data_IF_899473440303
#
_entry.id   IF_899473440303
#
_cell.length_a   1.000
_cell.length_b   1.000
_cell.length_c   1.000
_cell.angle_alpha   90.00
_cell.angle_beta   90.00
_cell.angle_gamma   90.00
#
_symmetry.space_group_name_H-M   'P 1'
#
loop_
_entity.id
_entity.type
_entity.pdbx_description
1 polymer ?
#
# COMPACT_ATOMS: atom_id res chain seq x y z
N UNK A 1 -9.91 -4.60 15.11
CA UNK A 1 -10.43 -4.48 13.52
C UNK A 1 -11.16 -5.47 12.73
N UNK A 2 -12.17 -4.99 11.96
CA UNK A 2 -12.97 -5.86 11.11
C UNK A 2 -12.27 -6.38 10.08
N UNK A 3 -12.23 -7.36 9.48
CA UNK A 3 -11.67 -7.85 8.32
C UNK A 3 -13.06 -7.37 7.59
N UNK A 4 -12.37 -6.93 6.22
CA UNK A 4 -13.46 -6.33 5.19
C UNK A 4 -14.04 -7.42 4.69
N UNK A 5 -15.30 -7.07 4.65
CA UNK A 5 -16.41 -8.52 3.27
C UNK A 5 -17.41 -7.29 2.95
N UNK A 6 -17.28 -8.43 1.49
CA UNK A 6 -18.38 -7.84 0.45
C UNK A 6 -19.25 -8.81 0.34
N UNK A 7 -20.56 -8.45 -0.40
CA UNK A 7 -21.35 -9.69 -1.01
C UNK A 7 -20.90 -9.77 -2.42
N UNK A 8 -21.14 -10.62 -2.93
CA UNK A 8 -20.55 -10.58 -4.90
C UNK A 8 -21.45 -9.42 -5.89
N UNK A 9 -22.57 -9.53 -5.22
CA UNK A 9 -23.70 -8.35 -6.05
C UNK A 9 -23.02 -7.09 -5.89
N UNK A 10 -22.23 -6.68 -4.28
CA UNK A 10 -21.55 -5.19 -4.04
C UNK A 10 -20.36 -4.92 -4.51
N UNK A 11 -19.76 -6.17 -4.70
CA UNK A 11 -18.64 -5.91 -5.78
C UNK A 11 -18.85 -5.31 -7.30
N UNK A 12 -19.74 -6.35 -7.97
CA UNK A 12 -20.07 -6.60 -9.30
C UNK A 12 -20.92 -4.99 -9.46
N UNK A 13 -21.92 -4.20 -8.64
CA UNK A 13 -22.38 -2.68 -8.77
C UNK A 13 -20.94 -1.70 -8.64
N UNK A 14 -19.85 -1.84 -7.61
CA UNK A 14 -18.92 -0.87 -7.80
C UNK A 14 -18.25 -1.32 -8.70
N UNK A 15 -17.84 -2.38 -9.17
CA UNK A 15 -16.94 -2.46 -10.77
C UNK A 15 -17.75 -2.27 -12.14
N UNK A 16 -18.91 -1.80 -11.99
CA UNK A 16 -19.74 -1.84 -13.08
C UNK A 16 -19.61 -3.14 -14.02
N UNK A 17 -19.89 -4.51 -13.08
CA UNK A 17 -19.86 -5.85 -14.15
C UNK A 17 -21.42 -5.52 -14.34
N UNK A 18 -21.24 -6.75 -15.64
CA UNK A 18 -22.68 -6.79 -16.45
C UNK A 18 -23.17 -8.15 -15.34
N UNK A 19 -24.72 -7.71 -14.77
CA UNK A 19 -25.20 -8.68 -13.32
C UNK A 19 -26.70 -9.28 -14.32
N UNK A 20 -26.44 -10.59 -13.88
CA UNK A 20 -27.98 -11.10 -13.80
C UNK A 20 -28.62 -10.82 -13.17
N UNK A 21 -29.65 -10.54 -12.63
CA UNK A 21 -30.98 -10.28 -11.92
C UNK A 21 -30.90 -11.40 -11.06
N UNK A 22 -29.88 -12.27 -10.67
CA UNK A 22 -30.50 -13.67 -9.89
C UNK A 22 -29.24 -13.76 -9.03
N UNK A 23 -28.23 -12.67 -9.50
CA UNK A 23 -27.24 -13.78 -7.77
C UNK A 23 -27.27 -13.42 -6.69
N UNK A 24 -26.52 -14.70 -6.09
CA UNK A 24 -26.52 -14.67 -5.02
C UNK A 24 -26.08 -13.56 -3.79
N UNK A 25 -26.48 -14.01 -2.82
CA UNK A 25 -25.75 -13.30 -1.81
C UNK A 25 -24.45 -13.56 -1.24
N UNK A 26 -23.61 -13.81 -1.99
CA UNK A 26 -22.07 -14.44 -1.68
C UNK A 26 -21.74 -13.71 -0.83
N UNK A 27 -20.97 -13.79 0.56
CA UNK A 27 -20.38 -13.10 1.04
C UNK A 27 -18.84 -13.41 0.62
N UNK A 28 -18.17 -12.48 0.30
CA UNK A 28 -16.42 -12.23 0.29
C UNK A 28 -15.21 -11.88 1.26
N UNK A 29 -14.53 -13.07 2.10
CA UNK A 29 -13.68 -12.62 2.40
C UNK A 29 -12.29 -12.28 2.33
N UNK A 30 -11.66 -12.34 1.04
CA UNK A 30 -11.02 -12.35 0.25
C UNK A 30 -10.84 -12.51 -1.02
N UNK A 31 -9.49 -11.84 -1.70
CA UNK A 31 -9.45 -11.18 -3.05
C UNK A 31 -8.24 -11.75 -3.23
N UNK A 32 -8.18 -12.97 -4.28
CA UNK A 32 -7.34 -13.61 -4.81
C UNK A 32 -6.57 -12.95 -6.20
N UNK A 33 -5.63 -13.40 -6.71
CA UNK A 33 -4.69 -13.19 -8.13
C UNK A 33 -3.69 -14.06 -7.84
N UNK A 34 -3.64 -15.04 -7.51
CA UNK A 34 -2.99 -16.41 -7.18
C UNK A 34 -3.58 -17.64 -7.02
N UNK A 35 -3.67 -18.15 -8.09
CA UNK A 35 -4.57 -19.47 -8.41
C UNK A 35 -3.96 -20.41 -7.64
N UNK A 36 -2.23 -20.13 -6.94
CA UNK A 36 -1.87 -21.53 -6.68
C UNK A 36 -1.90 -21.23 -4.93
N UNK A 37 -2.99 -20.00 -4.36
CA UNK A 37 -2.79 -19.84 -3.12
C UNK A 37 -4.00 -20.52 -2.90
N UNK A 38 -4.23 -21.79 -1.82
CA UNK A 38 -5.17 -22.22 -1.40
C UNK A 38 -6.29 -21.04 -0.28
N UNK A 39 -7.44 -20.94 -0.55
CA UNK A 39 -8.31 -20.22 0.14
C UNK A 39 -8.92 -21.19 1.24
N UNK A 40 -9.06 -20.12 2.47
CA UNK A 40 -9.71 -20.90 3.30
C UNK A 40 -11.11 -19.82 4.00
N UNK A 41 -11.26 -19.13 3.08
CA UNK A 41 -12.29 -18.60 3.35
C UNK A 41 -13.02 -17.92 1.76
N UNK A 42 -14.23 -17.84 1.72
CA UNK A 42 -14.38 -17.80 0.35
C UNK A 42 -13.92 -16.29 -0.51
N UNK A 43 -13.72 -16.41 -1.55
CA UNK A 43 -12.33 -15.51 -2.69
C UNK A 43 -12.88 -15.29 -3.59
N UNK A 44 -12.51 -13.86 -4.31
CA UNK A 44 -13.22 -13.63 -5.15
C UNK A 44 -11.30 -13.65 -5.83
N UNK A 45 -11.11 -14.48 -7.64
CA UNK A 45 -10.18 -14.39 -8.23
C UNK A 45 -10.31 -13.55 -9.20
N UNK A 46 -9.36 -12.11 -9.13
CA UNK A 46 -8.94 -11.37 -10.34
C UNK A 46 -8.23 -11.82 -11.36
N UNK A 47 -8.80 -12.45 -12.60
CA UNK A 47 -8.43 -13.10 -13.67
C UNK A 47 -7.30 -11.60 -14.48
N UNK A 48 -6.54 -11.59 -13.90
CA UNK A 48 -5.49 -10.38 -14.69
C UNK A 48 -4.70 -11.34 -15.79
N UNK A 49 -4.88 -10.48 -16.75
CA UNK A 49 -3.61 -10.38 -17.88
C UNK A 49 -1.98 -9.49 -17.48
N UNK A 50 -1.12 -10.28 -17.54
CA UNK A 50 -0.10 -9.71 -17.45
C UNK A 50 1.13 -9.91 -18.53
N UNK A 51 2.56 -9.22 -18.33
CA UNK A 51 3.00 -9.56 -19.10
C UNK A 51 3.56 -10.92 -18.90
N UNK A 52 3.60 -11.70 -17.72
CA UNK A 52 3.72 -13.07 -17.69
C UNK A 52 3.11 -14.10 -18.19
N UNK A 53 1.47 -13.48 -18.29
CA UNK A 53 0.26 -14.55 -18.77
C UNK A 53 -0.90 -14.07 -18.59
N UNK A 54 -1.62 -14.61 -18.97
CA UNK A 54 -3.40 -14.36 -18.90
C UNK A 54 -4.04 -15.35 -17.55
N UNK A 55 -4.61 -14.91 -16.80
CA UNK A 55 -5.49 -14.85 -15.26
C UNK A 55 -6.41 -16.04 -15.47
N UNK A 56 -7.34 -15.75 -16.93
CA UNK A 56 -8.23 -16.53 -17.57
C UNK A 56 -8.27 -17.99 -16.93
N UNK A 57 -6.59 -18.35 -17.84
CA UNK A 57 -6.22 -19.77 -17.64
C UNK A 57 -6.22 -20.38 -16.41
N UNK A 58 -6.15 -19.83 -15.41
CA UNK A 58 -6.29 -20.01 -14.36
C UNK A 58 -7.39 -19.83 -13.18
N UNK A 59 -7.95 -20.27 -13.90
CA UNK A 59 -9.76 -20.12 -12.98
C UNK A 59 -10.15 -20.86 -12.88
N UNK A 60 -9.46 -22.50 -13.37
CA UNK A 60 -10.56 -24.12 -12.69
C UNK A 60 -9.11 -24.32 -11.64
N UNK A 61 -7.80 -24.08 -10.91
CA UNK A 61 -7.02 -24.14 -10.63
C UNK A 61 -7.56 -22.59 -9.63
N UNK A 62 -7.71 -21.84 -9.49
CA UNK A 62 -8.57 -20.88 -8.33
C UNK A 62 -10.14 -21.95 -7.82
N UNK A 63 -10.99 -22.15 -8.55
CA UNK A 63 -11.69 -22.52 -8.22
C UNK A 63 -11.94 -24.08 -7.22
N UNK A 64 -10.70 -24.63 -8.03
CA UNK A 64 -10.23 -26.22 -6.95
C UNK A 64 -9.59 -25.69 -5.18
N UNK A 65 -8.95 -24.36 -5.93
CA UNK A 65 -8.23 -23.67 -4.28
C UNK A 65 -8.90 -22.65 -3.28
N UNK A 66 -10.35 -23.00 -3.68
CA UNK A 66 -11.64 -22.39 -2.84
C UNK A 66 -12.03 -20.58 -3.31
N UNK A 67 -11.93 -20.45 -4.31
CA UNK A 67 -12.30 -19.17 -5.06
C UNK A 67 -13.62 -19.37 -5.62
N UNK A 68 -15.05 -18.93 -4.89
CA UNK A 68 -15.98 -19.22 -5.14
C UNK A 68 -16.64 -17.95 -6.27
N UNK A 69 -15.97 -17.37 -6.79
CA UNK A 69 -16.40 -16.41 -7.96
C UNK A 69 -14.65 -15.96 -8.70
N UNK A 70 -15.13 -15.29 -9.67
CA UNK A 70 -13.69 -14.38 -10.34
C UNK A 70 -14.34 -12.88 -10.91
N UNK A 71 -13.48 -12.14 -11.11
CA UNK A 71 -13.50 -11.18 -12.41
C UNK A 71 -12.63 -11.84 -13.20
N UNK A 72 -13.49 -11.37 -15.11
CA UNK A 72 -12.71 -11.78 -15.82
C UNK A 72 -13.59 -11.03 -16.94
N UNK A 73 -13.18 -11.18 -18.06
CA UNK A 73 -13.32 -11.15 -19.54
C UNK A 73 -14.41 -11.16 -20.34
N UNK A 74 -15.10 -10.91 -20.92
CA UNK A 74 -16.31 -11.48 -21.65
C UNK A 74 -15.91 -13.30 -22.28
N UNK A 75 -14.75 -12.21 -23.36
CA UNK A 75 -13.75 -13.63 -24.12
C UNK A 75 -13.25 -14.80 -23.40
N UNK A 76 -12.10 -14.24 -22.42
CA UNK A 76 -11.31 -15.32 -21.48
C UNK A 76 -12.30 -16.06 -20.50
N UNK A 77 -13.25 -15.42 -19.74
CA UNK A 77 -13.77 -16.12 -19.32
C UNK A 77 -15.07 -17.03 -19.87
N UNK A 78 -15.77 -17.14 -21.09
CA UNK A 78 -16.18 -17.85 -22.38
C UNK A 78 -15.35 -18.97 -22.49
N UNK A 79 -13.85 -18.74 -22.71
CA UNK A 79 -13.20 -19.90 -22.72
C UNK A 79 -12.83 -20.60 -22.42
N UNK A 80 -12.50 -19.99 -21.20
CA UNK A 80 -12.03 -20.64 -19.49
C UNK A 80 -13.00 -21.32 -18.48
N UNK A 81 -14.18 -21.56 -18.83
CA UNK A 81 -15.63 -22.12 -18.09
C UNK A 81 -14.96 -22.47 -17.17
N UNK A 82 -15.78 -22.43 -16.14
CA UNK A 82 -15.73 -23.40 -15.08
C UNK A 82 -17.32 -23.50 -14.53
N UNK A 83 -17.07 -24.81 -14.52
CA UNK A 83 -19.02 -25.38 -13.68
C UNK A 83 -18.80 -24.93 -12.51
N UNK A 84 -19.65 -24.15 -11.65
CA UNK A 84 -19.82 -23.81 -10.86
C UNK A 84 -19.07 -22.45 -10.26
N UNK A 85 -18.70 -21.57 -10.78
CA UNK A 85 -17.75 -20.58 -10.53
C UNK A 85 -18.67 -19.53 -11.32
N UNK A 86 -18.71 -18.77 -9.94
CA UNK A 86 -19.85 -17.48 -10.56
C UNK A 86 -18.67 -16.54 -11.19
N UNK A 87 -18.88 -15.75 -12.09
CA UNK A 87 -17.85 -14.61 -13.00
C UNK A 87 -18.78 -13.52 -12.74
N UNK A 88 -18.03 -12.10 -12.54
CA UNK A 88 -18.11 -11.15 -12.77
C UNK A 88 -17.42 -10.51 -14.23
N UNK A 89 -18.65 -10.54 -15.01
CA UNK A 89 -17.49 -10.42 -16.59
C UNK A 89 -17.48 -8.50 -16.80
N UNK A 90 -16.39 -8.07 -16.77
CA UNK A 90 -15.76 -6.68 -16.93
C UNK A 90 -15.34 -6.36 -18.39
N UNK A 91 -15.06 -5.41 -18.99
CA UNK A 91 -14.12 -4.91 -20.51
C UNK A 91 -12.87 -4.77 -19.95
N UNK A 92 -12.39 -4.40 -18.59
CA UNK A 92 -10.40 -4.38 -17.90
C UNK A 92 -10.71 -4.80 -16.70
N UNK A 93 -10.45 -6.00 -16.22
CA UNK A 93 -10.09 -6.65 -14.76
C UNK A 93 -8.97 -5.51 -14.34
N UNK A 94 -8.38 -5.00 -14.73
CA UNK A 94 -7.01 -4.23 -14.02
C UNK A 94 -8.10 -2.78 -13.90
N UNK A 95 -8.81 -2.26 -14.54
CA UNK A 95 -9.80 -1.21 -14.28
C UNK A 95 -11.05 -0.99 -13.63
N UNK A 96 -11.36 -2.64 -13.60
CA UNK A 96 -11.99 -3.00 -12.43
C UNK A 96 -11.46 -3.49 -10.57
N UNK A 97 -10.37 -3.45 -10.93
CA UNK A 97 -9.42 -3.55 -9.61
C UNK A 97 -9.18 -2.57 -8.86
N UNK A 98 -9.17 -1.24 -9.76
CA UNK A 98 -8.38 0.11 -9.27
C UNK A 98 -9.94 0.59 -8.79
N UNK A 99 -11.11 0.45 -9.79
CA UNK A 99 -12.46 1.07 -9.33
C UNK A 99 -13.07 0.35 -8.19
N UNK A 100 -12.45 -0.71 -7.94
CA UNK A 100 -13.03 -1.35 -6.28
C UNK A 100 -12.03 -0.96 -5.14
N UNK A 101 -10.57 -0.90 -5.61
CA UNK A 101 -9.98 -0.50 -4.62
C UNK A 101 -9.99 1.11 -4.17
N UNK A 102 -10.42 2.19 -5.02
CA UNK A 102 -11.21 3.44 -4.90
C UNK A 102 -12.69 3.66 -4.58
N UNK A 103 -13.32 2.86 -4.44
CA UNK A 103 -14.70 2.99 -3.75
C UNK A 103 -14.31 2.58 -2.44
N UNK A 104 -13.47 1.05 -1.80
CA UNK A 104 -12.72 1.25 -0.46
C UNK A 104 -12.29 2.21 0.19
N UNK A 105 -11.40 2.79 -0.70
CA UNK A 105 -9.91 3.89 -0.32
C UNK A 105 -11.57 5.17 0.30
N UNK A 106 -12.44 4.98 -0.80
CA UNK A 106 -13.52 6.57 -0.18
C UNK A 106 -14.56 6.07 0.35
N UNK A 107 -14.78 4.69 1.00
CA UNK A 107 -15.19 4.33 2.23
C UNK A 107 -15.02 4.72 3.87
N UNK A 108 -13.03 4.72 3.35
CA UNK A 108 -12.48 4.97 4.99
C UNK A 108 -12.14 6.47 4.78
N UNK A 109 -12.42 6.85 6.17
CA UNK A 109 -12.63 8.26 6.88
C UNK A 109 -11.54 8.73 7.35
N UNK A 110 -10.45 7.53 7.86
CA UNK A 110 -8.92 8.13 8.39
C UNK A 110 -8.38 8.42 8.23
N UNK A 111 -7.35 8.81 8.51
CA UNK A 111 -6.04 8.99 7.63
C UNK A 111 -4.88 7.96 6.90
N UNK A 112 -4.19 8.48 6.09
CA UNK A 112 -3.28 7.50 5.27
C UNK A 112 -2.29 8.06 4.87
N UNK A 113 -1.16 7.20 5.26
CA UNK A 113 -0.16 7.47 4.76
C UNK A 113 0.24 6.70 3.80
N UNK A 114 1.02 7.43 3.02
CA UNK A 114 1.68 7.11 1.80
C UNK A 114 3.44 6.96 1.92
N UNK A 115 3.84 6.52 1.32
CA UNK A 115 5.44 5.34 1.68
C UNK A 115 5.75 5.51 0.07
N UNK A 116 6.51 6.78 -0.39
CA UNK A 116 7.03 6.18 -1.92
C UNK A 116 8.98 6.38 -1.82
N UNK A 117 9.56 6.19 -2.58
CA UNK A 117 11.38 6.07 -2.71
C UNK A 117 11.91 5.14 -3.78
N UNK A 118 12.83 5.36 -4.14
CA UNK A 118 13.34 3.74 -4.29
C UNK A 118 13.76 2.96 -3.48
N UNK A 119 14.74 3.28 -2.03
CA UNK A 119 14.76 2.24 -1.08
C UNK A 119 13.79 2.65 0.03
N UNK A 120 13.56 1.63 1.14
CA UNK A 120 13.67 2.33 2.62
C UNK A 120 12.00 2.08 2.58
N UNK A 121 11.15 2.04 1.65
CA UNK A 121 9.88 2.37 1.92
C UNK A 121 9.19 0.91 3.36
N UNK A 122 9.64 -0.02 3.13
CA UNK A 122 9.03 -1.27 3.64
C UNK A 122 9.97 -1.24 5.43
N UNK A 123 10.90 -0.94 5.29
CA UNK A 123 11.84 -0.32 6.75
C UNK A 123 10.88 1.51 7.48
N UNK A 124 10.82 2.10 6.64
CA UNK A 124 10.08 3.18 7.42
C UNK A 124 8.56 2.78 7.47
N UNK A 125 7.80 2.05 6.34
CA UNK A 125 6.37 1.75 7.28
C UNK A 125 6.31 0.95 8.39
N UNK A 126 7.26 -0.29 8.63
CA UNK A 126 7.63 -0.95 9.74
C UNK A 126 7.81 -0.48 11.36
N UNK A 127 8.84 0.52 10.70
CA UNK A 127 9.38 1.32 12.06
C UNK A 127 8.53 2.45 12.79
N UNK A 128 7.55 2.96 11.46
CA UNK A 128 6.24 4.25 11.59
C UNK A 128 5.15 3.12 12.52
N UNK A 129 5.20 1.81 11.57
CA UNK A 129 3.90 1.10 12.79
C UNK A 129 4.30 0.41 13.67
N UNK A 130 5.37 0.23 14.67
CA UNK A 130 6.17 -0.17 15.57
C UNK A 130 6.34 1.48 16.53
N UNK A 131 6.30 2.22 16.06
CA UNK A 131 6.36 3.52 16.71
C UNK A 131 5.17 4.63 17.46
N UNK A 132 4.14 3.76 16.33
CA UNK A 132 2.50 4.17 16.88
C UNK A 132 2.34 3.49 17.88
N UNK A 133 2.84 2.35 18.17
CA UNK A 133 2.07 0.84 19.02
C UNK A 133 0.63 0.87 18.86
N UNK A 134 0.04 1.10 17.74
CA UNK A 134 -1.26 0.71 17.64
C UNK A 134 -2.02 -0.40 17.18
N UNK A 135 -2.03 -1.54 17.49
CA UNK A 135 -2.90 -2.62 16.81
C UNK A 135 -3.54 -2.20 15.76
N UNK A 136 -4.36 -1.40 15.56
CA UNK A 136 -5.73 -0.83 14.50
C UNK A 136 -4.70 -0.32 13.71
N UNK A 137 -3.75 0.09 13.23
CA UNK A 137 -2.83 0.35 12.03
C UNK A 137 -3.04 -0.58 10.89
N UNK A 138 -3.71 -0.41 10.05
CA UNK A 138 -3.82 -1.45 8.87
C UNK A 138 -2.05 -0.77 7.97
N UNK A 139 -1.36 -2.07 7.38
CA UNK A 139 -0.49 -1.23 6.71
C UNK A 139 -0.23 -2.48 5.34
N UNK A 140 0.25 -2.23 4.66
CA UNK A 140 0.89 -2.68 3.51
C UNK A 140 1.25 -4.45 4.08
N UNK A 141 1.15 -5.06 3.15
CA UNK A 141 1.51 -6.67 3.62
C UNK A 141 3.20 -6.96 3.36
N UNK A 142 4.11 -7.40 3.63
CA UNK A 142 5.75 -7.27 3.38
C UNK A 142 5.65 -6.03 2.44
N UNK A 143 6.22 -5.99 1.18
CA UNK A 143 6.64 -5.05 0.19
C UNK A 143 5.59 -4.78 -0.94
N UNK A 144 4.12 -5.16 -0.46
CA UNK A 144 3.21 -5.03 -1.52
C UNK A 144 3.19 -3.51 -1.67
N UNK A 145 3.85 -3.29 -2.86
CA UNK A 145 3.79 -1.77 -3.09
C UNK A 145 3.60 -1.87 -4.65
N UNK A 146 3.55 -2.95 -5.58
CA UNK A 146 3.45 -2.60 -7.02
C UNK A 146 2.18 -2.19 -7.24
N UNK A 147 2.13 -2.47 -8.55
CA UNK A 147 0.74 -1.70 -9.35
C UNK A 147 -0.39 -2.98 -9.25
N UNK A 148 -0.07 -4.52 -8.85
CA UNK A 148 -1.14 -5.08 -8.02
C UNK A 148 -0.85 -5.38 -6.54
N UNK A 149 -0.18 -5.02 -5.79
CA UNK A 149 0.15 -4.66 -4.62
C UNK A 149 -0.38 -3.76 -3.65
N UNK A 150 -0.36 -2.72 -4.21
CA UNK A 150 -1.03 -1.79 -3.73
C UNK A 150 -2.87 -1.71 -3.86
N UNK A 151 -3.41 -1.66 -4.75
CA UNK A 151 -4.80 -2.23 -4.47
C UNK A 151 -5.25 -3.29 -3.50
N UNK A 152 -4.69 -4.55 -3.75
CA UNK A 152 -4.88 -5.78 -3.13
C UNK A 152 -4.37 -5.42 -1.30
N UNK A 153 -3.61 -4.66 -1.11
CA UNK A 153 -3.64 -4.23 0.07
C UNK A 153 -4.58 -3.13 0.45
N UNK A 154 -4.97 -2.04 -0.19
CA UNK A 154 -6.01 -0.95 0.42
C UNK A 154 -7.25 -2.12 0.48
N UNK A 155 -8.01 -3.14 -0.55
CA UNK A 155 -8.69 -3.92 -0.37
C UNK A 155 -8.71 -4.94 1.25
N UNK A 156 -8.19 -4.91 1.45
CA UNK A 156 -7.76 -5.46 2.72
C UNK A 156 -7.78 -4.97 3.90
N UNK A 157 -7.64 -3.83 4.23
CA UNK A 157 -7.49 -2.64 5.17
C UNK A 157 -8.96 -2.67 5.85
N UNK A 158 -8.89 -2.95 6.57
CA UNK A 158 -10.24 -2.87 7.86
C UNK A 158 -10.64 -0.92 7.72
N UNK A 159 -11.91 -0.52 7.57
CA UNK A 159 -12.39 0.58 7.51
C UNK A 159 -12.68 1.52 9.16
N UNK A 160 -12.25 0.35 9.88
CA UNK A 160 -12.03 0.75 11.68
C UNK A 160 -10.63 0.82 11.65
N UNK A 161 -9.70 0.85 10.60
CA UNK A 161 -8.40 0.69 11.33
C UNK A 161 -7.90 2.55 11.80
N UNK A 162 -7.62 2.53 12.42
CA UNK A 162 -7.23 4.03 12.75
C UNK A 162 -6.13 4.37 12.21
N UNK A 163 -5.29 3.97 11.03
CA UNK A 163 -4.51 4.84 10.08
C UNK A 163 -4.40 3.61 8.79
N UNK A 164 -4.45 4.18 8.15
CA UNK A 164 -3.39 3.23 6.82
C UNK A 164 -1.85 3.31 6.58
N UNK A 165 -1.06 2.46 6.21
CA UNK A 165 0.36 2.95 5.60
C UNK A 165 0.14 2.28 4.53
N UNK A 166 0.17 3.10 3.71
CA UNK A 166 0.08 2.60 1.85
C UNK A 166 1.78 2.80 1.41
N UNK A 167 2.44 1.43 1.15
CA UNK A 167 3.78 1.21 0.41
C UNK A 167 3.72 1.53 -0.97
N UNK A 168 3.76 2.53 -1.52
CA UNK A 168 3.53 2.66 -3.62
C UNK A 168 4.92 2.60 -3.87
N UNK A 169 4.97 1.88 -4.95
CA UNK A 169 6.09 1.85 -6.12
C UNK A 169 5.74 1.66 -7.42
N UNK A 170 6.53 2.33 -7.97
CA UNK A 170 6.24 2.46 -9.52
C UNK A 170 7.86 1.47 -10.43
N UNK A 171 7.73 1.31 -11.34
CA UNK A 171 8.31 0.30 -12.26
C UNK A 171 8.87 1.44 -13.73
N UNK A 172 7.98 2.11 -14.08
CA UNK A 172 7.83 3.26 -15.02
C UNK A 172 6.89 4.71 -15.68
N UNK A 173 7.56 5.16 -16.29
CA UNK A 173 6.71 6.20 -16.21
C UNK A 173 5.36 6.36 -16.65
N UNK A 174 4.37 7.06 -15.82
CA UNK A 174 3.00 6.65 -15.72
C UNK A 174 2.17 6.20 -15.06
N UNK A 175 3.13 5.11 -14.21
CA UNK A 175 2.57 4.41 -13.15
C UNK A 175 1.93 4.78 -11.95
N UNK A 176 2.61 6.15 -11.25
CA UNK A 176 2.13 6.71 -10.26
C UNK A 176 0.20 7.70 -10.29
N UNK A 177 0.39 7.80 -11.79
CA UNK A 177 -0.94 7.91 -12.82
C UNK A 177 -2.25 7.39 -12.03
N UNK A 178 -2.12 5.82 -11.97
CA UNK A 178 -2.79 4.70 -11.58
C UNK A 178 -3.01 5.01 -9.97
N UNK A 179 -2.38 5.73 -9.04
CA UNK A 179 -2.94 5.55 -7.88
C UNK A 179 -3.29 7.06 -7.24
N UNK A 180 -2.86 7.86 -8.36
CA UNK A 180 -2.90 9.42 -7.34
C UNK A 180 -4.32 10.05 -7.93
N UNK A 181 -5.14 9.33 -8.57
CA UNK A 181 -6.72 9.72 -8.53
C UNK A 181 -7.38 9.37 -7.62
N UNK A 182 -6.73 8.46 -6.94
CA UNK A 182 -8.35 7.60 -5.67
C UNK A 182 -7.25 7.40 -4.17
N UNK A 183 -5.88 6.94 -4.55
CA UNK A 183 -5.42 7.09 -2.69
C UNK A 183 -5.44 8.08 -1.93
N UNK A 184 -5.27 8.94 -2.90
CA UNK A 184 -5.07 10.46 -1.84
C UNK A 184 -4.93 10.74 -0.16
N UNK A 185 -3.56 10.55 -0.11
CA UNK A 185 -2.98 10.40 1.25
C UNK A 185 -3.28 11.57 2.18
N UNK A 186 -3.68 11.57 3.51
CA UNK A 186 -2.93 12.72 4.24
C UNK A 186 -1.40 13.27 4.47
N UNK A 187 -0.65 12.20 4.83
CA UNK A 187 0.33 12.35 4.84
C UNK A 187 0.97 11.95 4.11
N UNK A 188 2.40 12.56 3.18
CA UNK A 188 3.36 11.63 2.37
C UNK A 188 5.02 11.34 3.10
N UNK A 189 5.54 10.59 2.74
CA UNK A 189 6.45 9.88 3.39
C UNK A 189 8.00 9.58 2.03
N UNK A 190 8.69 10.34 1.92
CA UNK A 190 9.50 10.08 0.38
C UNK A 190 10.95 9.40 0.95
N UNK A 191 11.00 8.57 0.90
CA UNK A 191 12.31 8.00 1.41
C UNK A 191 13.62 8.15 0.56
N UNK A 192 13.31 8.82 -0.36
CA UNK A 192 14.45 9.14 -1.51
C UNK A 192 15.20 8.62 -2.87
N UNK A 193 15.98 9.11 -3.45
CA UNK A 193 15.55 8.60 -5.17
C UNK A 193 17.14 8.12 -5.56
N UNK A 194 17.27 6.23 -5.49
CA UNK A 194 18.18 5.55 -5.95
C UNK A 194 17.51 4.77 -7.14
N UNK A 195 18.65 4.06 -7.61
CA UNK A 195 18.92 3.53 -8.80
C UNK A 195 17.92 3.16 -9.85
N UNK A 196 17.12 1.77 -8.23
CA UNK A 196 16.23 0.98 -8.43
C UNK A 196 14.77 1.62 -9.25
N UNK A 197 15.10 0.88 -10.86
CA UNK A 197 13.88 1.00 -11.74
C UNK A 197 14.52 1.90 -12.91
N UNK A 198 15.72 2.53 -12.96
CA UNK A 198 16.31 3.97 -13.99
C UNK A 198 15.95 3.40 -15.26
N UNK A 199 15.53 2.24 -15.54
CA UNK A 199 15.31 1.36 -17.18
C UNK A 199 13.90 2.04 -17.56
N UNK A 200 13.08 2.33 -16.65
CA UNK A 200 12.04 2.26 -17.04
C UNK A 200 11.51 4.05 -17.12
N UNK A 201 12.41 5.01 -17.04
CA UNK A 201 12.65 6.50 -17.00
C UNK A 201 13.78 6.95 -17.77
N UNK A 202 13.23 7.89 -18.83
CA UNK A 202 14.00 8.95 -19.60
C UNK A 202 15.04 9.89 -18.61
N UNK A 203 15.04 10.17 -17.40
CA UNK A 203 16.60 10.57 -16.66
C UNK A 203 15.73 10.10 -15.22
N UNK A 204 16.71 10.87 -14.17
CA UNK A 204 16.62 10.85 -12.69
C UNK A 204 15.29 12.19 -12.16
N UNK A 205 15.01 13.28 -12.67
CA UNK A 205 14.24 13.85 -12.56
C UNK A 205 12.37 13.81 -13.08
N UNK A 206 12.52 12.63 -14.12
CA UNK A 206 11.45 12.23 -14.54
C UNK A 206 10.95 11.48 -13.65
N UNK A 207 11.77 10.22 -13.60
CA UNK A 207 11.89 9.37 -12.08
C UNK A 207 11.17 10.02 -10.87
N UNK A 208 11.64 11.47 -10.73
CA UNK A 208 11.35 12.06 -9.31
C UNK A 208 10.48 12.48 -9.54
N UNK A 209 9.84 13.17 -10.70
CA UNK A 209 8.45 13.74 -11.03
C UNK A 209 7.48 12.65 -10.73
N UNK A 210 7.64 11.80 -11.44
CA UNK A 210 6.65 10.22 -11.00
C UNK A 210 6.08 9.91 -9.60
N UNK A 211 7.49 10.07 -9.07
CA UNK A 211 6.95 9.64 -7.71
C UNK A 211 6.11 10.72 -6.84
N UNK A 212 6.71 12.13 -7.19
CA UNK A 212 6.13 13.33 -5.75
C UNK A 212 4.73 13.26 -7.07
N UNK A 213 4.75 12.72 -7.67
CA UNK A 213 2.87 13.09 -8.55
C UNK A 213 2.21 12.99 -7.15
N UNK A 214 2.62 11.76 -6.52
CA UNK A 214 1.76 10.74 -5.41
C UNK A 214 1.23 11.43 -4.09
N UNK A 215 2.26 12.94 -3.95
CA UNK A 215 1.95 14.21 -3.27
C UNK A 215 1.47 15.06 -3.47
N UNK A 216 0.74 15.37 -4.46
CA UNK A 216 -0.22 16.55 -4.75
C UNK A 216 -1.01 16.46 -4.04
N UNK A 217 -1.14 17.24 -3.53
CA UNK A 217 -2.27 18.11 -2.35
C UNK A 217 -2.48 17.65 -0.63
N UNK A 218 -1.08 16.63 -0.68
CA UNK A 218 -0.85 16.00 0.54
C UNK A 218 -0.77 17.71 1.57
N UNK A 219 -1.16 16.78 2.86
CA UNK A 219 -1.08 18.46 4.12
C UNK A 219 -0.21 18.75 4.13
N UNK A 220 0.88 17.05 4.19
CA UNK A 220 2.37 17.32 5.04
C UNK A 220 3.49 16.32 3.79
N UNK A 221 4.59 16.71 3.24
CA UNK A 221 5.64 15.77 2.86
C UNK A 221 6.90 15.99 3.94
N UNK A 222 7.10 14.62 4.35
CA UNK A 222 8.31 14.09 5.06
C UNK A 222 9.30 13.27 3.85
N UNK A 223 10.96 14.29 3.74
CA UNK A 223 11.57 13.86 2.63
C UNK A 223 12.83 13.42 3.46
N UNK A 224 13.17 12.20 3.20
CA UNK A 224 14.12 12.05 3.71
C UNK A 224 15.61 13.06 2.72
N UNK A 225 16.84 13.56 3.73
CA UNK A 225 17.69 14.34 3.12
C UNK A 225 18.76 13.47 1.65
N UNK A 226 19.01 14.06 1.04
CA UNK A 226 19.99 13.76 -0.27
C UNK A 226 19.98 14.45 -1.58
N UNK A 227 20.71 14.39 -2.32
CA UNK A 227 21.48 15.29 -3.53
C UNK A 227 19.99 16.02 -4.31
N UNK A 228 18.68 14.55 -4.29
CA UNK A 228 17.60 15.03 -4.88
C UNK A 228 16.40 16.26 -3.75
N UNK A 229 16.77 16.33 -2.63
CA UNK A 229 15.91 16.98 -1.51
C UNK A 229 16.31 18.82 -1.80
N UNK A 230 17.17 19.29 -2.61
CA UNK A 230 16.96 20.70 -3.37
C UNK A 230 15.20 21.31 -4.30
N UNK A 231 15.10 19.64 -4.77
CA UNK A 231 14.23 19.67 -5.88
C UNK A 231 12.97 19.02 -5.25
N UNK A 232 12.51 19.23 -4.45
CA UNK A 232 11.70 18.71 -3.44
C UNK A 232 10.65 19.50 -2.43
N UNK A 233 9.74 19.74 -2.39
CA UNK A 233 8.81 20.60 -1.13
C UNK A 233 8.66 19.80 -0.39
N UNK A 234 9.28 19.91 0.80
CA UNK A 234 8.75 18.80 2.00
C UNK A 234 9.25 19.33 3.16
N UNK A 235 8.90 18.75 4.38
CA UNK A 235 9.84 18.92 5.94
C UNK A 235 10.56 17.99 5.64
N UNK A 236 11.96 18.57 6.48
CA UNK A 236 12.82 17.60 6.27
C UNK A 236 12.99 16.90 8.05
N UNK A 237 13.08 15.86 7.95
CA UNK A 237 13.56 15.05 9.52
C UNK A 237 13.69 15.84 10.64
N UNK A 238 15.00 16.51 10.02
CA UNK A 238 15.85 16.81 11.22
C UNK A 238 15.39 18.30 11.71
N UNK A 239 13.67 19.00 10.44
CA UNK A 239 13.18 20.10 11.59
C UNK A 239 11.87 19.88 12.49
N UNK A 240 11.84 18.45 12.34
CA UNK A 240 10.76 18.09 13.32
C UNK A 240 11.57 17.65 14.57
N UNK A 241 12.64 16.50 14.18
CA UNK A 241 13.39 16.46 15.57
C UNK A 241 15.04 16.28 15.35
N UNK A 242 15.17 16.69 16.56
CA UNK A 242 16.97 17.16 16.64
C UNK A 242 17.76 16.16 16.91
N UNK A 243 18.80 16.35 16.44
CA UNK A 243 20.05 15.47 17.20
C UNK A 243 21.09 15.97 17.94
N UNK A 244 21.27 15.16 19.01
CA UNK A 244 22.16 15.93 19.94
C UNK A 244 23.12 14.27 20.69
N UNK A 245 24.31 14.21 20.73
CA UNK A 245 25.28 13.40 21.10
C UNK A 245 24.87 12.10 20.61
N UNK A 246 24.73 11.99 19.36
CA UNK A 246 24.01 10.46 18.53
C UNK A 246 22.76 10.01 19.20
N UNK A 247 21.86 11.05 19.57
CA UNK A 247 20.84 11.06 19.45
C UNK A 247 19.86 11.60 19.36
N UNK A 248 18.78 10.67 18.32
CA UNK A 248 17.25 11.94 18.22
C UNK A 248 16.59 12.52 19.06
N UNK A 249 16.31 13.69 19.17
CA UNK A 249 14.93 14.24 20.39
C UNK A 249 14.10 14.74 20.05
N UNK A 250 12.91 14.34 20.19
CA UNK A 250 11.26 14.76 19.60
C UNK A 250 11.25 16.12 20.49
N UNK A 251 10.48 16.66 19.67
CA UNK A 251 9.44 18.40 20.48
C UNK A 251 8.82 17.78 21.78
N UNK A 252 8.82 17.01 22.57
CA UNK A 252 8.14 16.80 23.69
C UNK A 252 9.36 16.09 24.56
N UNK A 253 11.03 16.19 24.01
CA UNK A 253 12.22 15.86 24.63
C UNK A 253 12.31 14.54 25.25
N UNK A 254 11.57 13.17 24.61
CA UNK A 254 11.98 12.34 24.32
C UNK A 254 13.12 12.07 23.56
N UNK A 255 14.29 11.02 24.04
CA UNK A 255 15.73 10.87 23.07
C UNK A 255 15.56 9.07 22.61
N UNK A 256 15.75 9.03 21.61
CA UNK A 256 16.18 8.30 20.56
C UNK A 256 17.17 7.41 20.26
N UNK A 257 17.89 6.12 20.86
CA UNK A 257 19.16 5.71 20.55
C UNK A 257 18.81 5.74 18.68
N UNK A 258 20.01 6.41 18.23
CA UNK A 258 20.83 6.52 16.39
C UNK A 258 20.90 4.99 16.05
N UNK A 259 20.07 4.32 14.94
CA UNK A 259 20.94 3.36 14.30
C UNK A 259 22.18 3.68 13.61
N UNK A 260 23.38 2.79 14.49
CA UNK A 260 24.94 3.11 14.29
C UNK A 260 25.29 2.27 12.85
N UNK A 261 24.42 1.32 12.65
CA UNK A 261 25.14 0.40 11.19
C UNK A 261 24.87 0.95 10.06
N UNK A 262 24.15 1.92 9.48
CA UNK A 262 24.09 2.44 8.34
C UNK A 262 23.37 3.83 8.30
N UNK A 263 23.78 4.62 7.30
CA UNK A 263 23.10 6.11 7.50
C UNK A 263 21.65 6.04 6.84
N UNK A 264 22.05 4.91 5.80
CA UNK A 264 19.90 4.36 5.58
C UNK A 264 19.35 4.07 6.31
N UNK A 265 19.60 3.40 7.69
CA UNK A 265 18.86 3.02 8.56
C UNK A 265 18.67 4.22 9.64
N UNK A 266 19.54 4.94 9.88
CA UNK A 266 19.16 6.44 10.28
C UNK A 266 18.28 7.42 9.51
N UNK A 267 18.43 7.38 8.07
CA UNK A 267 17.25 8.10 7.22
C UNK A 267 15.77 7.78 7.52
N UNK A 268 16.03 6.58 7.63
CA UNK A 268 14.61 5.51 7.73
C UNK A 268 14.06 6.01 8.89
N UNK A 269 14.62 5.46 9.92
CA UNK A 269 14.17 5.74 11.22
C UNK A 269 13.64 7.25 11.58
N UNK A 270 14.59 8.27 11.21
CA UNK A 270 14.15 9.96 11.52
C UNK A 270 12.94 10.13 10.56
N UNK A 271 12.82 9.34 9.37
CA UNK A 271 11.61 9.99 8.95
C UNK A 271 10.50 8.93 9.96
N UNK A 272 10.69 7.50 9.92
CA UNK A 272 9.30 7.32 10.66
C UNK A 272 9.39 7.93 12.58
N UNK A 273 9.90 8.21 12.87
CA UNK A 273 9.75 9.41 14.13
C UNK A 273 9.16 10.63 13.73
N UNK A 274 10.31 11.36 13.07
CA UNK A 274 9.03 12.53 12.28
C UNK A 274 8.03 12.14 11.66
N UNK A 275 7.36 11.67 11.29
CA UNK A 275 5.98 10.90 10.36
C UNK A 275 5.42 10.48 11.89
N UNK A 276 5.91 10.28 13.20
CA UNK A 276 4.71 9.90 14.51
C UNK A 276 4.88 10.78 14.87
N UNK A 277 5.19 11.61 15.13
CA UNK A 277 4.91 13.44 15.41
C UNK A 277 4.20 14.42 14.76
N UNK A 278 4.60 14.10 13.14
CA UNK A 278 3.65 14.78 11.98
C UNK A 278 2.11 14.36 12.77
N UNK A 279 2.06 13.36 12.73
CA UNK A 279 0.53 13.04 12.95
C UNK A 279 0.03 12.74 14.66
N UNK A 280 0.66 13.73 15.30
CA UNK A 280 0.22 14.44 16.57
C UNK A 280 0.50 13.29 17.23
N UNK A 281 1.13 11.97 17.33
CA UNK A 281 1.12 10.99 17.98
C UNK A 281 2.94 10.95 18.60
N UNK A 282 2.37 10.53 20.20
CA UNK A 282 4.33 10.50 20.91
C UNK A 282 4.86 8.59 20.43
N UNK A 283 5.69 8.78 19.91
CA UNK A 283 6.30 7.28 20.02
C UNK A 283 5.99 6.33 21.06
N UNK A 284 5.85 5.28 21.15
CA UNK A 284 4.79 3.99 21.94
C UNK A 284 6.72 3.09 22.46
N UNK A 285 7.24 3.52 23.54
CA UNK A 285 8.18 2.27 24.23
C UNK A 285 7.87 1.05 24.03
N UNK A 286 8.77 0.33 23.91
CA UNK A 286 8.56 -1.21 23.38
C UNK A 286 9.77 -1.85 24.03
N UNK A 287 10.36 -1.75 25.21
CA UNK A 287 11.29 -2.00 25.41
C UNK A 287 11.70 -3.40 25.53
N UNK A 288 11.18 -4.12 24.96
CA UNK A 288 11.14 -5.72 25.17
C UNK A 288 11.31 -6.52 23.62
N UNK A 289 11.98 -6.07 22.58
CA UNK A 289 12.94 -6.77 21.99
C UNK A 289 13.94 -7.04 21.59
N UNK A 290 14.90 -8.20 21.68
CA UNK A 290 16.43 -8.37 20.59
C UNK A 290 16.62 -7.42 19.39
N UNK A 291 16.81 -6.37 19.17
CA UNK A 291 17.25 -6.20 17.61
C UNK A 291 16.14 -5.10 16.95
N UNK A 292 15.66 -4.39 17.63
CA UNK A 292 14.60 -3.26 17.25
C UNK A 292 15.69 -1.94 16.53
N UNK A 293 15.37 -1.46 14.89
CA UNK A 293 16.38 0.11 14.92
C UNK A 293 16.02 1.18 15.63
N UNK A 294 15.16 1.27 16.63
CA UNK A 294 14.98 2.01 17.78
C UNK A 294 14.97 2.00 18.98
N UNK A 295 15.67 2.66 19.82
CA UNK A 295 15.16 2.60 21.08
C UNK A 295 14.94 3.73 22.27
N UNK A 296 13.35 4.09 22.99
CA UNK A 296 13.90 5.04 23.45
C UNK A 296 15.07 5.09 25.06
N UNK A 297 15.22 6.18 25.72
CA UNK A 297 16.23 6.27 26.77
C UNK A 297 15.59 7.19 27.48
N UNK A 298 15.14 6.85 28.67
CA UNK A 298 14.58 7.43 29.90
C UNK A 298 15.96 8.58 30.32
#
# INVERSE_FOLDING_TARGET
MTAPRWTLSHVAALIGADFAAAMPNLELSRMATDSRTTQTEPALFWALTTPSGDGHRHLNEAFERGCVAAVGTAEGSAQYAVEGMHVLVVDDVWKALFRFAAAHRAAYRGPVVAITGSNGKTSVKEQLAHLLGDPTVARSPRSYNSMLGVPLSVLQFPLDASMWLVEVGISEAGDMARFTSWLNPTLGIFTGLGDAHDAGFASREAKLAEKMSLFRGVKQLLVADGPWSPGVQGVLPSEIVQSQAGQWVGPDGQRFAVPVESEAERSNAALALAATYALGRTPHDFDSRPRGPLRLER
#
